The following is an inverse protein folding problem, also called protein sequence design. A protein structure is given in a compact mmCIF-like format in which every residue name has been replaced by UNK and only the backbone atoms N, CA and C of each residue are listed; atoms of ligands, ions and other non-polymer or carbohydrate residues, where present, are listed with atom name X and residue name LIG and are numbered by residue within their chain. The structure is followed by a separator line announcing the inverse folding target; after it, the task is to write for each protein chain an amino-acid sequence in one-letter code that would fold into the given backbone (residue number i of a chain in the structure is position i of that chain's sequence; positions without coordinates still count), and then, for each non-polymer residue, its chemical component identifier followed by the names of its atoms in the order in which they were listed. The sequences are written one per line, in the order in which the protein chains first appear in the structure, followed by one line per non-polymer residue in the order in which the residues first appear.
data_IF_603023959732
#
_entry.id   IF_603023959732
#
_cell.length_a   1.000
_cell.length_b   1.000
_cell.length_c   1.000
_cell.angle_alpha   90.00
_cell.angle_beta   90.00
_cell.angle_gamma   90.00
#
_symmetry.space_group_name_H-M   'P 1'
#
loop_
_entity.id
_entity.type
_entity.pdbx_description
1 polymer ?
#
# COMPACT_ATOMS: atom_id res chain seq x y z
N UNK A 1 -9.26 14.95 21.76
CA UNK A 1 -8.75 13.23 21.05
C UNK A 1 -8.89 12.84 20.19
N UNK A 2 -9.12 13.10 18.95
CA UNK A 2 -10.02 12.56 17.94
C UNK A 2 -8.94 13.18 16.73
N UNK A 3 -8.52 13.94 16.82
CA UNK A 3 -7.31 14.41 15.73
C UNK A 3 -5.83 14.28 15.98
N UNK A 4 -5.82 13.04 16.42
CA UNK A 4 -4.66 12.48 16.61
C UNK A 4 -4.13 11.14 15.82
N UNK A 5 -5.36 10.45 15.03
CA UNK A 5 -5.46 9.69 14.15
C UNK A 5 -4.98 9.88 12.59
N UNK A 6 -4.41 11.13 13.05
CA UNK A 6 -4.20 11.73 11.44
C UNK A 6 -4.05 10.84 10.72
N UNK A 7 -4.59 9.87 9.20
CA UNK A 7 -3.79 10.35 7.92
C UNK A 7 -2.34 9.97 8.25
N UNK A 8 -2.48 7.62 8.05
CA UNK A 8 -1.36 7.22 7.91
C UNK A 8 -0.10 7.70 6.92
N UNK A 9 -0.96 8.29 5.44
CA UNK A 9 -0.18 8.60 4.63
C UNK A 9 0.53 9.78 4.68
N UNK A 10 -0.29 11.14 5.55
CA UNK A 10 0.40 12.37 5.96
C UNK A 10 1.79 11.91 6.57
N UNK A 11 1.27 11.01 7.61
CA UNK A 11 3.04 10.93 8.74
C UNK A 11 3.69 9.90 8.05
N UNK A 12 3.42 9.17 7.15
CA UNK A 12 4.32 8.49 6.42
C UNK A 12 5.24 9.60 5.44
N UNK A 13 4.33 10.42 4.87
CA UNK A 13 5.40 11.23 3.59
C UNK A 13 5.73 12.45 4.53
N UNK A 14 5.49 12.58 5.74
CA UNK A 14 6.31 13.24 6.51
C UNK A 14 7.51 12.91 7.08
N UNK A 15 7.50 12.02 7.25
CA UNK A 15 8.37 10.89 7.78
C UNK A 15 9.77 10.69 6.52
N UNK A 16 9.01 10.33 5.39
CA UNK A 16 9.73 10.07 4.45
C UNK A 16 10.60 11.55 3.83
N UNK A 17 9.81 12.68 3.96
CA UNK A 17 9.98 13.79 3.67
C UNK A 17 11.01 14.81 4.44
N UNK A 18 11.08 14.49 5.94
CA UNK A 18 11.89 14.51 6.81
C UNK A 18 13.65 14.03 6.33
N UNK A 19 14.70 15.14 6.49
CA UNK A 19 15.95 14.72 6.47
C UNK A 19 16.42 13.74 5.28
N UNK A 20 17.38 12.79 5.14
CA UNK A 20 17.96 12.35 4.01
C UNK A 20 16.71 10.92 3.71
N UNK A 21 15.76 10.69 4.33
CA UNK A 21 15.00 9.49 4.22
C UNK A 21 14.50 9.42 2.45
N UNK A 22 14.31 10.39 1.66
CA UNK A 22 13.68 10.81 0.82
C UNK A 22 14.94 10.41 -0.74
N UNK A 23 15.96 10.65 0.11
CA UNK A 23 17.08 11.20 -1.18
C UNK A 23 17.56 9.44 -0.72
N UNK A 24 17.89 8.50 0.45
CA UNK A 24 18.08 7.25 0.69
C UNK A 24 16.98 6.19 -0.06
N UNK A 25 15.71 6.37 0.24
CA UNK A 25 15.04 5.77 -0.44
C UNK A 25 15.12 5.63 -1.70
N UNK A 26 15.47 6.97 -2.79
CA UNK A 26 15.43 7.48 -4.33
C UNK A 26 16.73 6.35 -4.95
N UNK A 27 18.00 6.80 -3.94
CA UNK A 27 19.35 5.81 -4.41
C UNK A 27 19.10 4.39 -3.86
N UNK A 28 18.54 4.24 -3.40
CA UNK A 28 18.30 2.74 -3.33
C UNK A 28 17.17 1.94 -3.92
N UNK A 29 16.09 2.61 -4.62
CA UNK A 29 15.80 2.04 -5.91
C UNK A 29 16.20 2.37 -7.11
N UNK A 30 17.12 3.48 -7.66
CA UNK A 30 17.69 3.80 -8.59
C UNK A 30 16.41 4.99 -9.12
N UNK A 31 15.59 5.46 -8.37
CA UNK A 31 14.73 6.53 -9.10
C UNK A 31 15.23 8.08 -8.66
N UNK A 32 14.78 8.99 -9.12
CA UNK A 32 14.65 10.13 -8.77
C UNK A 32 13.98 10.71 -7.99
N UNK A 33 14.15 11.80 -7.02
CA UNK A 33 13.45 11.79 -5.41
C UNK A 33 12.06 12.43 -6.16
N UNK A 34 11.75 13.62 -7.00
CA UNK A 34 10.41 13.92 -7.45
C UNK A 34 9.62 12.69 -7.72
N UNK A 35 10.05 11.54 -8.78
CA UNK A 35 8.91 10.36 -9.17
C UNK A 35 8.80 9.79 -7.94
N UNK A 36 9.95 9.35 -6.90
CA UNK A 36 9.88 8.16 -5.86
C UNK A 36 8.65 9.00 -5.08
N UNK A 37 9.04 10.47 -4.38
CA UNK A 37 8.07 11.02 -3.64
C UNK A 37 6.63 10.72 -4.09
N UNK A 38 6.65 11.04 -5.71
CA UNK A 38 4.71 11.14 -6.05
C UNK A 38 4.46 9.40 -6.28
N UNK A 39 5.39 8.83 -6.77
CA UNK A 39 5.29 7.14 -6.35
C UNK A 39 4.60 6.81 -5.18
N UNK A 40 5.33 7.22 -3.98
CA UNK A 40 4.84 7.09 -2.65
C UNK A 40 3.45 7.49 -1.96
N UNK A 41 3.25 8.98 -2.70
CA UNK A 41 1.75 9.99 -2.26
C UNK A 41 0.66 9.01 -3.19
N UNK A 42 1.54 8.26 -4.16
CA UNK A 42 0.08 7.70 -4.67
C UNK A 42 -0.06 6.00 -4.10
N UNK A 43 1.52 4.91 -3.86
CA UNK A 43 1.75 4.08 -3.62
C UNK A 43 0.72 3.31 -2.00
N UNK A 44 1.33 4.75 -1.19
CA UNK A 44 0.65 4.18 -0.28
C UNK A 44 -0.78 4.24 0.30
N UNK A 45 -1.87 5.19 -0.15
CA UNK A 45 -2.84 4.92 -0.57
C UNK A 45 -3.55 3.65 -0.93
N UNK A 46 -2.69 3.41 -2.39
CA UNK A 46 -3.05 2.04 -2.71
C UNK A 46 -2.97 0.76 -2.12
N UNK A 47 -1.89 0.67 -1.18
CA UNK A 47 -1.85 -0.14 -0.34
C UNK A 47 -3.07 -0.43 0.97
N UNK A 48 -3.17 1.15 1.30
CA UNK A 48 -4.10 0.60 2.59
C UNK A 48 -5.60 0.38 1.59
N UNK A 49 -6.17 0.51 0.48
CA UNK A 49 -6.79 0.19 -0.24
C UNK A 49 -6.78 -1.45 -0.12
N UNK A 50 -5.96 -1.89 -0.50
CA UNK A 50 -5.76 -3.27 -0.81
C UNK A 50 -5.73 -4.04 0.57
N UNK A 51 -5.34 -3.25 1.72
CA UNK A 51 -5.32 -3.75 2.70
C UNK A 51 -6.98 -4.10 3.32
N UNK A 52 -7.38 -2.68 3.01
CA UNK A 52 -8.90 -2.88 3.64
C UNK A 52 -9.51 -3.41 2.87
N UNK A 53 -9.60 -3.82 1.30
CA UNK A 53 -9.77 -4.76 0.88
C UNK A 53 -9.77 -6.25 1.49
N UNK A 54 -8.71 -6.60 1.65
CA UNK A 54 -8.18 -7.81 2.26
C UNK A 54 -8.80 -8.03 3.54
N UNK A 55 -8.73 -7.31 4.27
CA UNK A 55 -9.51 -7.09 5.86
C UNK A 55 -10.47 -7.52 5.54
N UNK A 56 -11.73 -7.20 4.37
CA UNK A 56 -12.86 -7.04 4.40
C UNK A 56 -13.18 -8.62 3.84
N UNK A 57 -12.51 -9.83 3.71
CA UNK A 57 -12.62 -10.69 2.83
C UNK A 57 -12.45 -11.94 3.75
N UNK A 58 -13.11 -13.09 4.24
CA UNK A 58 -13.07 -14.00 5.06
C UNK A 58 -11.86 -14.45 4.91
N UNK A 59 -11.07 -14.51 6.31
CA UNK A 59 -9.34 -15.26 6.81
C UNK A 59 -8.78 -13.59 6.24
N UNK A 60 -9.12 -12.71 6.04
CA UNK A 60 -8.47 -11.60 5.81
C UNK A 60 -7.36 -10.89 6.67
N UNK A 61 -8.37 -10.59 7.73
CA UNK A 61 -8.14 -9.85 9.21
C UNK A 61 -7.02 -10.79 9.72
N UNK A 62 -7.18 -12.21 9.46
CA UNK A 62 -5.98 -12.98 9.78
C UNK A 62 -4.56 -13.14 9.43
N UNK A 63 -4.48 -12.95 7.95
CA UNK A 63 -3.70 -12.68 7.28
C UNK A 63 -3.16 -11.53 7.79
N UNK A 64 -3.64 -10.66 7.55
CA UNK A 64 -2.97 -9.07 7.89
C UNK A 64 -2.15 -8.96 9.29
N UNK A 65 -2.90 -9.50 10.18
CA UNK A 65 -2.79 -10.13 11.67
C UNK A 65 -1.30 -10.78 11.71
N UNK A 66 -1.39 -11.35 10.95
CA UNK A 66 -0.52 -12.83 10.77
C UNK A 66 0.95 -11.91 10.04
N UNK A 67 0.49 -11.23 8.97
CA UNK A 67 2.37 -10.16 8.59
C UNK A 67 2.65 -9.24 9.85
N UNK A 68 1.66 -8.64 10.29
CA UNK A 68 2.05 -7.37 11.41
C UNK A 68 3.08 -8.42 12.76
N UNK A 69 2.23 -9.23 12.91
CA UNK A 69 3.25 -10.47 13.96
C UNK A 69 4.32 -10.82 13.37
N UNK A 70 4.85 -11.33 12.62
CA UNK A 70 6.01 -11.45 11.44
C UNK A 70 6.79 -9.93 11.69
N UNK A 71 6.32 -8.65 11.68
CA UNK A 71 7.32 -7.72 11.93
C UNK A 71 7.62 -7.45 12.94
N UNK A 72 6.89 -8.26 14.34
CA UNK A 72 7.71 -7.76 15.74
C UNK A 72 7.82 -6.60 16.10
N UNK A 73 6.65 -5.64 16.11
CA UNK A 73 6.14 -4.28 16.01
C UNK A 73 7.44 -3.54 15.62
N UNK A 74 8.32 -4.35 14.78
CA UNK A 74 9.49 -3.40 14.23
C UNK A 74 8.97 -2.41 13.38
N UNK A 75 8.87 -0.85 13.07
CA UNK A 75 8.64 -0.07 12.23
C UNK A 75 9.87 0.40 11.34
N UNK A 76 10.04 -0.35 9.98
CA UNK A 76 11.41 0.22 9.13
C UNK A 76 11.73 1.63 9.10
N UNK A 77 10.54 2.27 9.54
CA UNK A 77 11.24 4.17 9.66
C UNK A 77 12.17 4.30 10.92
N UNK A 78 11.66 3.52 12.17
CA UNK A 78 12.06 4.22 12.95
C UNK A 78 14.26 3.91 12.65
N UNK A 79 14.73 2.98 11.75
CA UNK A 79 15.74 2.46 11.34
C UNK A 79 15.68 2.22 9.56
N UNK A 80 15.93 3.07 9.23
CA UNK A 80 15.39 3.35 7.57
C UNK A 80 16.86 2.69 7.25
N UNK A 81 17.69 3.27 7.48
CA UNK A 81 19.01 3.13 6.77
C UNK A 81 19.61 1.47 6.81
N UNK A 82 19.28 1.04 7.85
CA UNK A 82 19.33 -0.55 8.35
C UNK A 82 18.35 -1.44 7.43
N UNK A 83 17.35 -0.83 7.41
CA UNK A 83 16.18 -1.32 6.83
C UNK A 83 16.52 -1.68 4.91
N UNK A 84 17.11 -0.40 4.67
CA UNK A 84 17.18 -0.41 3.38
C UNK A 84 18.27 -0.96 2.82
N UNK A 85 19.62 -1.36 3.65
CA UNK A 85 20.57 -2.41 3.55
C UNK A 85 20.57 -3.42 3.90
N UNK A 86 19.41 -4.33 4.15
CA UNK A 86 19.05 -5.71 4.58
C UNK A 86 18.40 -6.41 3.17
N UNK A 87 18.76 -7.63 3.15
CA UNK A 87 18.31 -8.26 1.98
C UNK A 87 16.79 -8.19 2.48
N UNK A 88 16.45 -8.24 3.30
CA UNK A 88 14.98 -8.60 3.34
C UNK A 88 14.12 -7.29 3.72
N UNK A 89 14.32 -6.30 2.85
CA UNK A 89 14.05 -4.93 2.53
C UNK A 89 13.42 -5.71 1.04
N UNK A 90 13.99 -5.79 0.24
CA UNK A 90 13.18 -6.07 -1.15
C UNK A 90 12.57 -7.36 -1.19
N UNK A 91 13.23 -8.60 -0.99
CA UNK A 91 12.30 -10.09 -0.44
C UNK A 91 11.72 -9.80 0.06
N UNK A 92 11.21 -9.47 1.41
CA UNK A 92 9.81 -9.39 2.16
C UNK A 92 8.81 -8.24 2.04
N UNK A 93 9.48 -7.07 1.08
CA UNK A 93 8.70 -5.70 0.68
C UNK A 93 7.73 -6.65 -0.52
N UNK A 94 8.70 -7.59 -1.44
CA UNK A 94 7.96 -8.13 -2.45
C UNK A 94 6.54 -8.99 -2.39
N UNK A 95 7.53 -9.60 -1.93
CA UNK A 95 6.54 -11.00 -1.00
C UNK A 95 4.64 -10.26 -0.54
N UNK A 96 4.93 -9.06 -0.05
CA UNK A 96 3.96 -8.11 1.29
C UNK A 96 2.76 -7.48 -0.30
N UNK A 97 3.79 -6.90 -1.56
CA UNK A 97 2.88 -6.38 -2.22
C UNK A 97 2.51 -7.31 -3.21
N UNK A 98 2.80 -8.53 -3.38
CA UNK A 98 2.61 -9.35 -4.26
C UNK A 98 0.87 -10.10 -3.06
N UNK A 99 1.25 -10.57 -1.89
CA UNK A 99 0.02 -10.53 -1.59
C UNK A 99 -1.26 -9.90 -1.13
N UNK A 100 -0.64 -8.48 -1.15
CA UNK A 100 -1.37 -7.49 -0.64
C UNK A 100 -2.37 -6.76 -2.56
N UNK A 101 -1.93 -6.96 -3.44
CA UNK A 101 -2.26 -6.45 -4.69
C UNK A 101 -2.43 -7.41 -5.25
N UNK A 102 -2.10 -8.89 -5.29
CA UNK A 102 -1.95 -9.82 -6.19
C UNK A 102 -2.58 -9.80 -7.46
N UNK A 103 -3.01 -9.45 -8.20
CA UNK A 103 -3.23 -9.84 -9.88
C UNK A 103 -3.24 -8.02 -10.21
N UNK A 104 -3.48 -6.98 -9.02
CA UNK A 104 -3.46 -5.66 -9.18
C UNK A 104 -2.20 -4.92 -9.63
N UNK A 105 -0.86 -5.56 -8.85
CA UNK A 105 0.47 -5.26 -9.03
C UNK A 105 0.44 -4.56 -9.88
N UNK A 106 0.66 -5.03 -11.19
CA UNK A 106 1.22 -4.69 -12.59
C UNK A 106 0.04 -3.37 -12.83
N UNK A 107 -1.14 -3.63 -12.96
CA UNK A 107 -1.76 -2.43 -13.45
C UNK A 107 -1.27 -1.23 -12.53
N UNK A 108 -1.58 -1.30 -11.12
CA UNK A 108 -0.66 -0.10 -10.22
C UNK A 108 0.11 -0.05 -10.86
N UNK A 109 1.39 -0.60 -10.59
CA UNK A 109 2.46 0.02 -11.17
C UNK A 109 2.50 0.94 -12.24
N UNK A 110 2.11 0.37 -13.79
CA UNK A 110 1.73 0.93 -14.72
C UNK A 110 1.33 2.07 -14.49
N UNK A 111 0.20 2.49 -13.88
CA UNK A 111 -0.91 3.70 -13.28
C UNK A 111 0.51 4.48 -12.60
N UNK A 112 0.90 4.21 -11.19
CA UNK A 112 1.94 4.81 -10.93
C UNK A 112 3.16 5.33 -11.76
N UNK A 113 3.50 4.90 -12.53
CA UNK A 113 4.42 4.73 -13.63
C UNK A 113 4.23 5.80 -14.45
N UNK A 114 3.18 5.99 -15.19
CA UNK A 114 2.50 6.74 -16.01
C UNK A 114 2.67 8.32 -15.19
N UNK A 115 2.19 8.28 -14.12
CA UNK A 115 1.83 9.51 -13.79
C UNK A 115 3.40 9.97 -12.81
N UNK A 116 4.37 9.53 -12.18
CA UNK A 116 5.26 9.74 -11.56
C UNK A 116 6.84 10.13 -12.61
N UNK A 117 6.48 9.20 -13.66
CA UNK A 117 7.59 9.33 -14.34
C UNK A 117 8.97 7.94 -14.73
N UNK A 118 8.38 7.07 -13.28
CA UNK A 118 9.23 6.59 -12.87
C UNK A 118 9.13 5.18 -14.04
N UNK A 119 10.20 4.13 -14.52
CA UNK A 119 10.00 3.18 -14.88
C UNK A 119 9.19 2.41 -13.95
N UNK A 120 8.41 1.13 -14.43
CA UNK A 120 7.31 0.45 -13.99
C UNK A 120 8.03 -0.49 -12.63
N UNK A 121 9.03 -0.84 -13.16
CA UNK A 121 10.25 -1.84 -12.50
C UNK A 121 10.79 -1.44 -11.13
N UNK A 122 10.98 0.54 -11.25
CA UNK A 122 11.11 1.14 -10.09
C UNK A 122 10.14 1.69 -9.13
N UNK A 123 9.34 1.30 -9.80
CA UNK A 123 7.65 1.73 -8.63
C UNK A 123 7.67 0.29 -7.75
N UNK A 124 7.59 -0.41 -8.91
CA UNK A 124 7.83 -2.22 -7.78
C UNK A 124 8.44 -1.86 -6.45
N UNK A 125 9.40 -1.57 -6.94
CA UNK A 125 10.99 -1.34 -5.70
C UNK A 125 10.57 -0.37 -4.78
N UNK A 126 9.88 0.93 -5.07
CA UNK A 126 8.99 1.85 -4.27
C UNK A 126 8.18 1.01 -3.48
N UNK A 127 7.33 0.18 -3.78
CA UNK A 127 6.07 -0.50 -3.17
C UNK A 127 6.41 -1.64 -2.54
N UNK A 128 7.47 -2.24 -2.96
CA UNK A 128 8.24 -2.88 -2.00
C UNK A 128 8.62 -2.24 -0.65
N UNK A 129 9.22 -1.13 -0.70
CA UNK A 129 10.08 -0.38 0.41
C UNK A 129 8.65 0.07 1.43
N UNK A 130 7.53 0.22 0.40
CA UNK A 130 6.36 1.57 1.55
C UNK A 130 5.71 0.29 1.76
N UNK A 131 5.56 -0.82 1.26
CA UNK A 131 4.47 -2.29 2.41
C UNK A 131 4.76 -1.96 3.51
N UNK A 132 5.60 -2.31 3.88
CA UNK A 132 6.18 -2.95 4.99
C UNK A 132 6.45 -1.87 5.91
N UNK A 133 6.70 -0.61 5.42
CA UNK A 133 6.51 1.07 6.29
C UNK A 133 4.88 1.01 6.36
N UNK A 134 4.25 0.86 5.53
CA UNK A 134 2.79 1.24 6.15
C UNK A 134 2.46 -0.33 6.93
N UNK A 135 2.53 -1.53 6.48
CA UNK A 135 2.49 -2.51 7.80
C UNK A 135 3.09 -1.88 9.16
N UNK A 136 4.32 -1.64 9.47
CA UNK A 136 4.97 -1.36 10.43
C UNK A 136 4.22 0.03 11.55
N UNK A 137 3.52 0.65 10.56
CA UNK A 137 2.89 1.81 11.25
C UNK A 137 1.25 1.34 11.68
N UNK A 138 0.42 0.97 10.96
CA UNK A 138 0.19 -0.03 11.13
C UNK A 138 -0.23 -0.63 12.55
N UNK A 139 0.84 -1.73 12.14
CA UNK A 139 1.00 -2.70 13.31
C UNK A 139 1.29 -1.60 14.91
N UNK A 140 1.95 -0.58 14.82
CA UNK A 140 2.41 0.10 15.47
C UNK A 140 0.86 0.57 16.56
N UNK A 141 0.28 1.27 15.37
CA UNK A 141 -1.08 1.66 16.05
C UNK A 141 -2.16 0.67 16.82
N UNK A 142 -1.86 -0.30 15.83
CA UNK A 142 -2.90 -1.85 16.31
C UNK A 142 -2.26 -2.60 17.52
N UNK A 143 -1.02 -2.63 18.09
CA UNK A 143 -0.36 -2.76 19.49
C UNK A 143 -0.62 -1.83 20.10
N UNK A 144 -0.63 -0.60 20.29
CA UNK A 144 -0.53 0.65 21.06
C UNK A 144 -2.18 0.52 21.64
N UNK A 145 -3.17 0.25 20.87
CA UNK A 145 -4.96 0.19 21.19
C UNK A 145 -5.20 -0.56 21.48
N UNK A 146 -4.46 -2.15 21.13
CA UNK A 146 -4.74 -3.35 22.10
C UNK A 146 -6.27 -3.64 21.10
N UNK A 147 -6.19 -3.42 19.93
CA UNK A 147 -7.53 -3.89 19.39
C UNK A 147 -7.53 -5.24 18.83
N UNK A 148 -9.09 -5.34 18.38
CA UNK A 148 -9.01 -6.64 18.05
C UNK A 148 -9.10 -6.80 17.14
N UNK A 149 -9.71 -8.07 15.69
CA UNK A 149 -9.65 -8.39 14.21
C UNK A 149 -10.73 -7.05 13.80
N UNK A 150 -11.44 -6.68 14.66
CA UNK A 150 -12.91 -5.93 14.14
C UNK A 150 -12.21 -4.74 14.20
N UNK A 151 -11.63 -3.90 14.98
CA UNK A 151 -10.73 -2.64 15.68
C UNK A 151 -9.91 -2.97 14.45
N UNK A 152 -8.86 -3.56 14.07
CA UNK A 152 -7.80 -3.40 12.72
C UNK A 152 -8.88 -3.39 11.51
N UNK A 153 -9.94 -4.41 11.25
CA UNK A 153 -10.93 -3.55 9.88
C UNK A 153 -11.30 -2.54 10.04
N UNK A 154 -11.53 -2.04 10.79
CA UNK A 154 -12.18 -0.49 11.03
C UNK A 154 -11.11 0.43 10.64
N UNK A 155 -10.13 0.31 11.61
CA UNK A 155 -8.51 1.25 11.32
C UNK A 155 -8.44 1.43 10.09
N UNK A 156 -8.03 0.24 9.92
CA UNK A 156 -7.41 0.18 8.04
C UNK A 156 -8.28 0.76 7.26
N UNK A 157 -10.13 0.60 7.37
CA UNK A 157 -11.09 0.85 6.22
C UNK A 157 -11.19 2.54 6.60
N UNK A 158 -11.00 2.78 8.04
CA UNK A 158 -10.87 4.96 7.61
C UNK A 158 -9.52 5.18 6.75
N UNK A 159 -8.33 4.58 7.61
CA UNK A 159 -7.38 5.19 7.14
C UNK A 159 -7.41 5.25 5.50
N UNK A 160 -7.84 4.31 5.27
CA UNK A 160 -8.01 3.78 3.80
C UNK A 160 -8.62 5.16 2.75
N UNK A 161 -9.88 4.99 3.72
CA UNK A 161 -11.13 6.28 2.89
C UNK A 161 -10.08 8.04 3.36
N UNK A 162 -9.45 7.53 4.34
CA UNK A 162 -8.85 9.28 4.55
C UNK A 162 -7.39 9.33 3.17
N UNK A 163 -6.70 8.30 3.29
CA UNK A 163 -5.68 8.50 2.03
C UNK A 163 -6.23 8.75 0.75
N UNK A 164 -7.30 7.86 0.29
CA UNK A 164 -8.13 8.16 -0.86
C UNK A 164 -8.86 9.90 -1.02
N UNK A 165 -9.02 10.07 0.00
CA UNK A 165 -9.27 11.60 -0.06
C UNK A 165 -8.20 12.57 -0.10
N UNK A 166 -6.98 12.38 0.64
CA UNK A 166 -5.79 12.98 0.87
C UNK A 166 -5.12 13.41 -0.47
N UNK A 167 -5.54 11.82 -1.57
CA UNK A 167 -4.75 11.71 -2.93
C UNK A 167 -5.22 11.32 -4.06
N UNK A 168 -5.72 12.68 -4.63
CA UNK A 168 -7.48 12.55 -6.01
C UNK A 168 -6.60 11.47 -7.05
N UNK A 169 -5.15 11.93 -7.07
CA UNK A 169 -4.66 10.92 -8.48
C UNK A 169 -5.31 9.11 -7.71
N UNK A 170 -4.89 8.99 -6.60
CA UNK A 170 -4.64 7.67 -6.18
C UNK A 170 -6.04 7.18 -5.99
N UNK A 171 -7.04 7.78 -5.57
CA UNK A 171 -8.95 7.82 -5.48
C UNK A 171 -9.22 7.67 -7.15
N UNK A 172 -9.19 8.57 -8.14
CA UNK A 172 -9.04 8.14 -9.44
C UNK A 172 -8.89 7.11 -9.91
N UNK A 173 -7.17 6.39 -9.87
CA UNK A 173 -7.08 5.45 -10.38
C UNK A 173 -7.68 4.07 -9.75
N UNK A 174 -8.13 4.07 -8.40
CA UNK A 174 -9.20 2.63 -7.77
C UNK A 174 -10.16 2.78 -8.45
N UNK A 175 -11.21 4.22 -8.71
CA UNK A 175 -11.69 4.04 -9.89
C UNK A 175 -11.93 3.59 -10.98
N UNK A 176 -10.64 3.38 -11.64
CA UNK A 176 -10.52 3.26 -12.92
C UNK A 176 -10.34 2.27 -12.97
N UNK A 177 -9.63 1.37 -11.86
CA UNK A 177 -9.66 -0.21 -11.79
C UNK A 177 -10.52 -0.79 -11.38
N UNK A 178 -11.65 -0.26 -10.36
CA UNK A 178 -12.63 -0.94 -9.82
C UNK A 178 -13.41 -0.85 -11.20
N UNK A 179 -13.52 -0.14 -12.02
CA UNK A 179 -14.80 0.11 -13.29
C UNK A 179 -14.34 -0.82 -14.25
N UNK A 180 -12.93 -1.25 -14.20
CA UNK A 180 -12.64 -2.00 -15.64
C UNK A 180 -12.93 -3.87 -15.04
N UNK A 181 -13.11 -3.92 -13.79
CA UNK A 181 -13.29 -5.05 -13.14
C UNK A 181 -14.79 -5.29 -13.25
N UNK A 182 -15.97 -4.49 -12.96
CA UNK A 182 -16.84 -4.17 -13.18
C UNK A 182 -17.31 -4.47 -14.55
N UNK A 183 -16.90 -4.04 -15.79
CA UNK A 183 -16.85 -4.13 -17.42
C UNK A 183 -16.90 -5.94 -17.39
N UNK A 184 -15.78 -6.38 -17.15
CA UNK A 184 -14.85 -7.68 -17.29
C UNK A 184 -15.96 -8.40 -16.68
N UNK A 185 -16.40 -8.27 -15.42
CA UNK A 185 -17.80 -8.58 -14.43
C UNK A 185 -18.85 -8.97 -15.43
N UNK A 186 -19.37 -8.08 -16.37
CA UNK A 186 -20.83 -7.80 -16.95
C UNK A 186 -20.24 -8.70 -18.29
N UNK A 187 -19.52 -8.50 -19.15
CA UNK A 187 -18.77 -9.03 -20.04
C UNK A 187 -19.04 -10.65 -20.09
N UNK A 188 -18.01 -11.16 -19.09
CA UNK A 188 -18.02 -13.02 -18.45
C UNK A 188 -19.49 -13.33 -18.89
N UNK A 189 -20.45 -12.81 -17.55
CA UNK A 189 -21.38 -12.36 -17.27
C UNK A 189 -22.57 -12.90 -18.46
N UNK A 190 -22.38 -11.93 -19.58
CA UNK A 190 -22.83 -12.09 -20.77
C UNK A 190 -22.26 -12.72 -22.14
N UNK A 191 -20.99 -13.08 -22.39
CA UNK A 191 -20.37 -14.69 -22.52
C UNK A 191 -20.92 -15.61 -22.14
N UNK A 192 -21.17 -16.14 -20.46
CA UNK A 192 -21.61 -17.23 -20.37
C UNK A 192 -23.31 -17.42 -20.62
N UNK A 193 -23.88 -16.59 -20.43
CA UNK A 193 -25.38 -16.28 -21.10
C UNK A 193 -25.65 -16.68 -22.63
N UNK A 194 -24.58 -16.15 -23.67
CA UNK A 194 -24.69 -16.30 -24.98
C UNK A 194 -24.18 -17.64 -25.13
N UNK A 195 -23.16 -17.98 -24.74
CA UNK A 195 -22.12 -19.55 -25.10
C UNK A 195 -22.36 -20.70 -24.28
N UNK A 196 -23.23 -20.21 -22.94
CA UNK A 196 -23.59 -21.66 -21.77
C UNK A 196 -24.77 -22.17 -22.76
N UNK A 197 -24.36 -23.09 -23.69
CA UNK A 197 -25.50 -23.96 -24.00
C UNK A 197 -24.73 -25.51 -23.53
#
# INVERSE_FOLDING_TARGET
MLQSIMDIVADIMKQVATGDNLSQISKSVGGDEKGVQSALSMGIPMLLGSMSDTTSKPGGADMITGMLGQMGGSNPMDNLGSFLGSPTSSTGGSSMVSSLLGSQMVPIQNAISQKSGLPPAIVGKVLAIAAPMVMGYVGKMFAGQKMDQKGLTSLIGDQSKMAMQSSPDAANMAKQMLGSQQETAKATGFFKKIFGK
#
